data_IF_882412142463
#
_entry.id   IF_882412142463
#
_cell.length_a   1.000
_cell.length_b   1.000
_cell.length_c   1.000
_cell.angle_alpha   90.00
_cell.angle_beta   90.00
_cell.angle_gamma   90.00
#
_symmetry.space_group_name_H-M   'P 1'
#
loop_
_entity.id
_entity.type
_entity.pdbx_description
1 polymer ?
#
# COMPACT_ATOMS: atom_id res chain seq x y z
N UNK A 1 -44.54 -5.79 -61.65
CA UNK A 1 -44.67 -6.07 -60.26
C UNK A 1 -43.86 -4.99 -59.59
N UNK A 2 -44.65 -4.25 -58.91
CA UNK A 2 -43.97 -2.81 -58.67
C UNK A 2 -43.51 -3.24 -56.69
N UNK A 3 -42.06 -2.94 -56.76
CA UNK A 3 -41.52 -3.27 -55.29
C UNK A 3 -40.64 -1.50 -54.80
N UNK A 4 -41.36 -0.82 -55.12
CA UNK A 4 -40.88 0.40 -54.86
C UNK A 4 -42.05 1.20 -53.51
N UNK A 5 -42.05 0.93 -52.57
CA UNK A 5 -42.96 1.84 -51.83
C UNK A 5 -42.72 1.33 -50.38
N UNK A 6 -41.71 1.13 -49.65
CA UNK A 6 -41.76 1.30 -48.10
C UNK A 6 -40.48 1.65 -47.77
N UNK A 7 -39.84 3.11 -48.26
CA UNK A 7 -38.74 3.19 -47.08
C UNK A 7 -38.84 4.69 -46.78
N UNK A 8 -40.10 4.02 -45.37
CA UNK A 8 -40.11 5.46 -44.37
C UNK A 8 -38.74 5.65 -43.31
N UNK A 9 -37.93 6.99 -43.79
CA UNK A 9 -37.20 7.37 -43.12
C UNK A 9 -37.73 8.04 -42.03
N UNK A 10 -38.00 6.90 -40.74
CA UNK A 10 -37.39 7.32 -39.55
C UNK A 10 -36.70 8.78 -38.93
N UNK A 11 -37.13 9.96 -39.02
CA UNK A 11 -36.31 10.78 -38.86
C UNK A 11 -36.25 10.82 -37.34
N UNK A 12 -35.07 10.58 -36.41
CA UNK A 12 -34.84 9.89 -35.26
C UNK A 12 -34.98 11.06 -35.18
N UNK A 13 -35.06 11.87 -34.29
CA UNK A 13 -35.45 13.51 -33.68
C UNK A 13 -33.97 13.20 -32.49
N UNK A 14 -33.28 14.66 -32.65
CA UNK A 14 -32.60 14.79 -31.54
C UNK A 14 -32.90 15.27 -30.11
N UNK A 15 -32.82 13.90 -29.47
CA UNK A 15 -33.19 13.94 -28.23
C UNK A 15 -32.40 14.62 -27.39
N UNK A 16 -32.61 16.10 -27.63
CA UNK A 16 -31.52 17.05 -26.54
C UNK A 16 -32.29 17.12 -25.25
N UNK A 17 -32.36 16.21 -24.68
CA UNK A 17 -32.14 16.19 -22.73
C UNK A 17 -30.85 15.58 -21.99
N UNK A 18 -29.66 16.42 -22.77
CA UNK A 18 -28.37 16.52 -21.61
C UNK A 18 -28.90 17.48 -20.58
N UNK A 19 -29.29 16.76 -19.36
CA UNK A 19 -29.28 17.41 -18.07
C UNK A 19 -27.94 17.85 -17.68
N UNK A 20 -27.50 19.36 -17.54
CA UNK A 20 -26.24 19.57 -17.44
C UNK A 20 -25.84 19.12 -16.01
N UNK A 21 -24.76 18.04 -16.77
CA UNK A 21 -24.38 17.28 -15.29
C UNK A 21 -23.53 18.11 -14.53
N UNK A 22 -24.12 18.42 -13.27
CA UNK A 22 -23.55 19.12 -11.98
C UNK A 22 -21.89 19.12 -12.17
N UNK A 23 -21.32 20.03 -12.48
CA UNK A 23 -19.90 20.30 -12.33
C UNK A 23 -19.39 19.98 -10.99
N UNK A 24 -19.27 18.72 -10.89
CA UNK A 24 -18.37 18.39 -8.91
C UNK A 24 -17.50 19.09 -8.71
N UNK A 25 -17.88 19.97 -7.63
CA UNK A 25 -16.63 21.17 -7.54
C UNK A 25 -15.50 20.66 -6.64
N UNK A 26 -14.30 20.35 -7.76
CA UNK A 26 -12.62 19.59 -7.59
C UNK A 26 -12.03 20.38 -6.60
N UNK A 27 -11.59 20.40 -5.67
CA UNK A 27 -10.72 21.67 -4.67
C UNK A 27 -9.39 21.27 -5.79
N UNK A 28 -8.67 22.49 -5.41
CA UNK A 28 -7.51 22.90 -6.29
C UNK A 28 -6.38 21.74 -5.69
N UNK A 29 -5.50 21.26 -6.96
CA UNK A 29 -4.79 19.93 -6.63
C UNK A 29 -3.82 20.65 -5.21
N UNK A 30 -3.10 21.93 -5.10
CA UNK A 30 -2.31 22.46 -4.38
C UNK A 30 -2.95 22.45 -2.81
N UNK A 31 -4.13 23.14 -3.07
CA UNK A 31 -4.88 22.81 -1.59
C UNK A 31 -4.69 21.36 -0.73
N UNK A 32 -5.05 20.59 -1.63
CA UNK A 32 -5.18 19.11 -1.23
C UNK A 32 -4.05 18.58 -1.09
N UNK A 33 -3.13 19.33 -1.34
CA UNK A 33 -1.82 18.37 -0.83
C UNK A 33 -1.41 19.36 0.32
N UNK A 34 -1.53 20.59 0.46
CA UNK A 34 -1.00 21.08 1.34
C UNK A 34 -1.63 21.22 2.48
N UNK A 35 -3.26 20.56 2.73
CA UNK A 35 -3.93 20.61 4.13
C UNK A 35 -3.63 19.24 4.13
N UNK A 36 -3.39 17.79 3.09
CA UNK A 36 -3.16 16.72 3.74
C UNK A 36 -1.48 16.84 4.03
N UNK A 37 -0.85 17.55 3.81
CA UNK A 37 0.94 17.69 4.22
C UNK A 37 0.55 17.97 6.24
N UNK A 38 -0.43 19.07 5.85
CA UNK A 38 -0.59 19.89 7.37
C UNK A 38 -1.59 18.73 8.34
N UNK A 39 -2.41 18.06 8.28
CA UNK A 39 -2.81 17.26 8.09
C UNK A 39 -1.99 15.97 9.06
N UNK A 40 -0.91 15.54 8.21
CA UNK A 40 -0.24 14.86 8.43
C UNK A 40 1.01 15.17 9.63
N UNK A 41 1.64 16.21 9.20
CA UNK A 41 2.06 16.57 10.31
C UNK A 41 1.54 17.05 11.58
N UNK A 42 0.46 16.82 12.23
CA UNK A 42 -0.35 17.41 12.96
C UNK A 42 -0.90 16.01 13.29
N UNK A 43 -1.40 14.83 12.77
CA UNK A 43 -1.25 13.85 13.25
C UNK A 43 -0.15 12.85 13.60
N UNK A 44 1.52 12.81 13.07
CA UNK A 44 2.46 12.35 13.15
C UNK A 44 2.56 13.24 14.69
N UNK A 45 2.89 14.35 14.85
CA UNK A 45 2.84 14.87 16.14
C UNK A 45 1.69 14.40 17.47
N UNK A 46 0.71 14.19 16.88
CA UNK A 46 -0.20 13.75 18.04
C UNK A 46 -0.10 12.33 18.27
N UNK A 47 0.63 11.40 17.31
CA UNK A 47 0.27 10.07 17.63
C UNK A 47 1.87 10.04 18.61
N UNK A 48 2.74 10.95 18.69
CA UNK A 48 4.21 10.88 19.60
C UNK A 48 3.32 10.53 20.62
N UNK A 49 1.97 11.11 21.51
CA UNK A 49 1.69 10.97 22.61
C UNK A 49 0.86 10.30 22.86
N UNK A 50 0.43 8.91 21.89
CA UNK A 50 -0.50 8.13 22.17
C UNK A 50 0.28 6.83 22.14
N UNK A 51 0.20 5.77 23.12
CA UNK A 51 0.65 4.76 23.50
C UNK A 51 1.04 4.28 25.41
N UNK A 52 1.40 3.11 25.42
CA UNK A 52 1.14 2.67 26.54
C UNK A 52 1.94 3.15 27.34
N UNK A 53 3.49 3.89 27.75
CA UNK A 53 3.85 4.64 28.12
C UNK A 53 3.43 6.31 27.67
N UNK A 54 2.09 6.97 28.98
CA UNK A 54 2.20 8.71 28.11
C UNK A 54 3.20 9.10 28.08
N UNK A 55 3.24 9.94 27.32
CA UNK A 55 4.64 11.04 27.40
C UNK A 55 3.75 12.72 27.15
N UNK A 56 4.56 13.53 28.75
CA UNK A 56 3.90 14.48 28.56
C UNK A 56 4.33 15.33 27.46
N UNK A 57 3.89 16.67 27.04
CA UNK A 57 4.38 17.69 26.43
C UNK A 57 5.88 18.26 26.73
N UNK A 58 6.29 18.55 28.25
CA UNK A 58 7.31 19.00 28.72
C UNK A 58 8.46 17.69 28.01
N UNK A 59 8.21 16.50 28.78
CA UNK A 59 9.41 15.41 28.52
C UNK A 59 9.67 15.75 26.62
N UNK A 60 8.70 15.90 25.77
CA UNK A 60 9.20 15.66 24.53
C UNK A 60 9.34 16.96 24.13
N UNK A 61 9.17 18.36 24.61
CA UNK A 61 9.99 19.25 24.61
C UNK A 61 10.98 19.64 24.94
N UNK A 62 11.60 19.13 26.13
CA UNK A 62 13.01 18.79 27.10
C UNK A 62 13.98 17.62 26.36
N UNK A 63 13.15 16.54 25.70
CA UNK A 63 14.14 15.95 24.93
C UNK A 63 14.47 16.38 23.28
N UNK A 64 13.63 17.21 22.95
CA UNK A 64 14.01 18.10 22.05
C UNK A 64 15.04 18.83 22.49
N UNK A 65 15.60 19.01 23.25
CA UNK A 65 16.65 20.53 23.56
C UNK A 65 15.70 22.36 23.68
N UNK A 66 14.53 21.83 24.05
CA UNK A 66 14.12 23.38 23.94
C UNK A 66 13.95 23.66 25.22
N UNK A 67 14.30 25.36 25.34
CA UNK A 67 14.77 26.17 26.65
C UNK A 67 13.64 26.23 27.27
N UNK A 68 13.68 25.79 28.94
CA UNK A 68 12.97 26.13 29.53
C UNK A 68 11.97 25.00 29.63
N UNK A 69 12.88 23.37 29.08
CA UNK A 69 11.72 22.67 30.10
C UNK A 69 13.05 21.63 30.29
N UNK A 70 12.41 20.93 30.89
CA UNK A 70 14.23 19.66 32.15
C UNK A 70 14.15 18.52 31.36
N UNK A 71 15.51 17.93 30.83
CA UNK A 71 16.12 17.12 29.87
C UNK A 71 15.09 15.69 30.61
N UNK A 72 14.33 14.87 29.75
CA UNK A 72 13.68 13.82 30.78
C UNK A 72 14.51 12.76 31.06
N UNK A 73 13.99 11.57 31.49
CA UNK A 73 14.90 10.46 31.65
C UNK A 73 15.45 10.20 30.72
N UNK A 74 16.91 9.31 30.70
CA UNK A 74 17.24 8.16 29.44
C UNK A 74 16.19 7.48 29.07
N UNK A 75 15.44 6.81 29.65
CA UNK A 75 14.16 5.50 29.39
C UNK A 75 13.70 6.78 28.79
N UNK A 76 12.97 7.94 29.11
CA UNK A 76 11.90 8.51 28.36
C UNK A 76 12.56 9.40 26.85
N UNK A 77 13.50 9.76 26.65
CA UNK A 77 14.27 9.88 25.76
C UNK A 77 14.31 9.04 24.31
N UNK A 78 14.63 7.26 24.66
CA UNK A 78 14.93 6.48 24.18
C UNK A 78 13.34 6.03 23.69
N UNK A 79 12.59 5.82 24.74
CA UNK A 79 10.96 6.03 24.15
C UNK A 79 10.74 6.53 22.90
N UNK A 80 11.15 7.68 22.45
CA UNK A 80 10.49 8.62 21.91
C UNK A 80 11.21 9.03 20.67
N UNK A 81 12.83 8.61 20.64
CA UNK A 81 13.56 8.64 19.95
C UNK A 81 13.92 7.03 19.18
N UNK A 82 14.08 5.95 20.04
CA UNK A 82 14.18 4.95 19.38
C UNK A 82 13.10 3.97 18.81
N UNK A 83 11.68 4.44 19.84
CA UNK A 83 10.64 3.82 19.35
C UNK A 83 9.71 3.90 18.42
N UNK A 84 9.46 5.59 19.08
CA UNK A 84 8.21 6.07 18.20
C UNK A 84 8.56 7.16 17.42
N UNK A 85 9.45 7.90 17.14
CA UNK A 85 9.69 8.38 15.85
C UNK A 85 9.91 7.19 14.58
N UNK A 86 10.82 6.87 15.05
CA UNK A 86 11.46 5.28 13.30
C UNK A 86 9.80 4.74 13.66
N UNK A 87 8.67 4.69 14.39
CA UNK A 87 7.70 3.79 14.01
C UNK A 87 6.56 4.72 13.36
N UNK A 88 6.69 6.06 13.44
CA UNK A 88 5.71 6.86 13.04
C UNK A 88 6.48 6.97 11.37
N UNK A 89 7.45 7.85 11.37
CA UNK A 89 8.23 7.19 10.54
C UNK A 89 8.27 6.28 8.77
N UNK A 90 8.24 4.80 9.59
CA UNK A 90 8.11 3.54 9.20
C UNK A 90 6.79 3.66 8.72
N UNK A 91 5.43 4.32 9.66
CA UNK A 91 4.24 4.53 9.13
C UNK A 91 3.44 5.23 7.66
N UNK A 92 4.75 6.17 7.94
CA UNK A 92 4.40 6.95 6.80
C UNK A 92 5.34 6.47 5.61
N UNK A 93 6.04 5.81 5.41
CA UNK A 93 6.62 5.41 4.60
C UNK A 93 5.96 4.37 3.91
N UNK A 94 5.74 3.38 4.75
CA UNK A 94 5.22 1.73 4.44
C UNK A 94 3.78 2.85 3.37
N UNK A 95 2.56 3.24 4.65
CA UNK A 95 1.55 3.76 4.05
C UNK A 95 1.35 4.70 2.84
N UNK A 96 2.55 5.54 2.07
CA UNK A 96 3.08 5.98 0.98
C UNK A 96 3.31 4.88 0.11
N UNK A 97 3.87 4.44 0.39
CA UNK A 97 4.23 3.02 -0.86
C UNK A 97 3.15 1.94 -1.01
N UNK A 98 2.49 1.57 0.07
CA UNK A 98 1.30 0.60 -0.23
C UNK A 98 0.32 1.39 -0.98
N UNK A 99 0.07 2.61 -0.71
CA UNK A 99 -1.13 3.41 -1.63
C UNK A 99 -0.61 3.57 -3.29
N UNK A 100 0.57 4.12 -3.11
CA UNK A 100 1.29 4.24 -4.73
C UNK A 100 1.19 2.61 -5.64
N UNK A 101 1.76 1.90 -5.00
CA UNK A 101 1.78 0.42 -5.01
C UNK A 101 0.22 -0.14 -5.93
N UNK A 102 -0.97 0.10 -5.28
CA UNK A 102 -2.06 -0.22 -5.05
C UNK A 102 -2.66 0.69 -6.21
N UNK A 103 -2.22 2.14 -6.18
CA UNK A 103 -2.76 3.14 -7.48
C UNK A 103 -2.07 2.42 -8.61
N UNK A 104 -0.74 2.03 -8.76
CA UNK A 104 -0.58 1.74 -10.42
C UNK A 104 -1.02 -0.02 -10.15
N UNK A 105 -0.62 -0.53 -9.61
CA UNK A 105 -1.02 -1.96 -9.95
C UNK A 105 -2.75 -2.06 -10.43
N UNK A 106 -3.23 -1.24 -9.89
CA UNK A 106 -5.02 -0.69 -10.44
C UNK A 106 -5.21 -0.52 -11.87
N UNK A 107 -4.16 0.18 -12.28
CA UNK A 107 -3.45 0.49 -13.31
C UNK A 107 -3.90 -0.61 -14.74
N UNK A 108 -2.20 -1.35 -14.55
CA UNK A 108 -1.78 -1.75 -15.08
C UNK A 108 -2.71 -2.98 -14.88
N UNK A 109 -3.04 -3.62 -14.22
CA UNK A 109 -4.08 -4.86 -14.25
C UNK A 109 -5.32 -5.03 -14.65
N UNK A 110 -6.06 -3.39 -15.00
CA UNK A 110 -7.30 -2.98 -15.12
C UNK A 110 -8.22 -3.07 -14.42
N UNK A 111 -7.43 -3.76 -13.01
CA UNK A 111 -8.93 -4.30 -11.92
C UNK A 111 -8.66 -2.94 -10.69
N UNK A 112 -10.20 -2.26 -10.08
CA UNK A 112 -10.28 -1.41 -9.24
C UNK A 112 -9.89 -2.25 -8.29
N UNK A 113 -9.86 -3.63 -7.95
CA UNK A 113 -9.41 -4.66 -7.07
C UNK A 113 -8.13 -5.36 -6.52
N UNK A 114 -7.12 -4.37 -7.54
CA UNK A 114 -6.21 -4.70 -7.26
C UNK A 114 -5.26 -4.01 -5.86
N UNK A 115 -4.44 -5.17 -5.40
CA UNK A 115 -3.43 -4.66 -4.41
C UNK A 115 -2.41 -5.11 -4.82
N UNK A 116 -1.48 -5.01 -4.02
CA UNK A 116 0.32 -5.26 -4.07
C UNK A 116 0.36 -6.61 -3.45
N UNK A 117 -0.73 -7.05 -2.83
CA UNK A 117 -0.29 -8.81 -2.35
C UNK A 117 -0.49 -9.58 -3.63
N UNK A 118 -1.46 -9.34 -3.80
CA UNK A 118 -1.97 -10.44 -5.34
C UNK A 118 -0.82 -10.30 -6.43
N UNK A 119 0.10 -10.13 -6.17
CA UNK A 119 1.67 -10.36 -6.64
C UNK A 119 2.30 -11.68 -5.93
N UNK A 120 1.53 -12.09 -5.11
CA UNK A 120 2.27 -12.86 -4.34
C UNK A 120 3.26 -12.90 -2.68
N UNK A 121 3.61 -11.83 -3.53
CA UNK A 121 4.89 -11.19 -2.46
C UNK A 121 4.96 -11.19 -1.02
N UNK A 122 3.09 -11.37 -0.51
CA UNK A 122 3.42 -11.54 1.25
C UNK A 122 3.81 -12.60 1.34
N UNK A 123 3.04 -13.67 0.72
CA UNK A 123 3.42 -15.41 0.79
C UNK A 123 4.69 -15.75 0.74
N UNK A 124 5.25 -15.44 -0.13
CA UNK A 124 6.46 -15.86 -0.43
C UNK A 124 7.44 -15.14 1.12
N UNK A 125 7.21 -13.61 1.20
CA UNK A 125 7.40 -13.26 2.58
C UNK A 125 7.56 -14.00 3.89
N UNK A 126 6.42 -15.12 3.72
CA UNK A 126 6.07 -15.46 4.93
C UNK A 126 7.03 -16.59 5.01
N UNK A 127 7.37 -17.52 3.94
CA UNK A 127 7.95 -18.30 3.75
C UNK A 127 9.32 -17.91 3.91
N UNK A 128 10.08 -17.05 3.53
CA UNK A 128 11.08 -16.21 3.67
C UNK A 128 11.32 -16.14 5.20
N UNK A 129 9.96 -15.22 6.16
CA UNK A 129 10.50 -15.12 7.34
C UNK A 129 10.41 -16.25 7.96
N UNK A 130 9.53 -17.26 7.77
CA UNK A 130 9.66 -19.02 9.06
C UNK A 130 10.67 -19.49 8.72
N UNK A 131 11.30 -19.84 7.49
CA UNK A 131 12.64 -20.40 7.13
C UNK A 131 13.61 -19.91 7.98
N UNK A 132 13.88 -18.65 7.88
CA UNK A 132 14.97 -17.52 8.96
C UNK A 132 14.19 -18.11 10.82
N UNK A 133 13.05 -18.09 11.19
CA UNK A 133 12.98 -18.34 12.63
C UNK A 133 13.00 -19.67 13.29
N UNK A 134 12.70 -20.33 12.07
CA UNK A 134 12.84 -21.92 12.09
C UNK A 134 14.30 -22.51 12.20
N UNK A 135 15.25 -21.68 11.03
CA UNK A 135 16.20 -22.44 10.91
C UNK A 135 17.41 -21.49 12.16
N UNK A 136 16.51 -20.51 13.20
CA UNK A 136 17.24 -19.80 14.54
C UNK A 136 18.06 -18.90 13.99
N UNK A 137 18.44 -18.64 12.90
CA UNK A 137 19.18 -17.51 12.85
C UNK A 137 18.92 -16.35 13.29
N UNK A 138 18.91 -16.01 14.79
CA UNK A 138 18.67 -15.03 15.43
C UNK A 138 19.05 -13.71 14.72
N UNK A 139 18.33 -12.82 14.72
CA UNK A 139 18.23 -11.14 14.23
C UNK A 139 17.34 -10.81 13.43
N UNK A 140 16.97 -9.44 13.71
CA UNK A 140 16.11 -8.51 13.15
C UNK A 140 16.39 -8.48 11.56
N UNK A 141 17.64 -8.68 11.50
CA UNK A 141 18.60 -8.10 10.17
C UNK A 141 18.10 -9.45 9.04
N UNK A 142 17.98 -10.69 9.95
CA UNK A 142 17.84 -12.03 9.80
C UNK A 142 16.40 -12.07 9.17
N UNK A 143 15.49 -12.18 10.14
CA UNK A 143 14.42 -11.75 9.62
C UNK A 143 14.13 -11.13 8.23
N UNK A 144 13.64 -9.95 8.34
CA UNK A 144 13.69 -8.56 7.29
C UNK A 144 14.63 -9.37 5.74
N UNK A 145 15.95 -10.14 6.04
CA UNK A 145 16.64 -10.09 4.88
C UNK A 145 15.80 -11.39 4.27
N UNK A 146 15.28 -12.62 4.81
CA UNK A 146 14.41 -13.76 5.02
C UNK A 146 13.43 -13.17 3.95
N UNK A 147 12.60 -12.17 4.54
CA UNK A 147 11.08 -12.23 4.10
C UNK A 147 11.21 -11.50 2.85
N UNK A 148 12.48 -10.21 2.59
CA UNK A 148 12.29 -9.55 1.34
C UNK A 148 12.96 -10.62 0.34
N UNK A 149 13.92 -11.68 0.94
CA UNK A 149 14.32 -12.44 -0.28
C UNK A 149 13.27 -13.68 -0.81
N UNK A 150 12.35 -13.87 0.61
CA UNK A 150 11.40 -14.52 0.15
C UNK A 150 10.30 -14.11 -0.56
N UNK A 151 9.81 -12.96 -0.68
CA UNK A 151 9.04 -11.83 -1.65
C UNK A 151 9.40 -11.66 -2.74
N UNK A 152 10.97 -11.50 -2.92
CA UNK A 152 11.25 -11.38 -4.43
C UNK A 152 11.30 -12.73 -5.06
N UNK A 153 11.88 -13.68 -4.16
CA UNK A 153 11.56 -15.19 -5.27
C UNK A 153 10.11 -15.11 -5.47
N UNK A 154 9.04 -15.00 -4.58
CA UNK A 154 8.11 -15.47 -5.35
C UNK A 154 7.40 -14.89 -6.77
N UNK A 155 7.85 -13.68 -6.47
CA UNK A 155 7.83 -12.55 -7.72
C UNK A 155 8.74 -13.05 -8.89
N UNK A 156 9.66 -13.76 -8.54
CA UNK A 156 10.34 -14.42 -9.99
C UNK A 156 9.86 -15.27 -10.27
N UNK A 157 9.07 -15.93 -9.88
CA UNK A 157 8.15 -17.57 -9.88
C UNK A 157 6.97 -16.91 -10.48
N UNK A 158 6.03 -15.82 -10.26
CA UNK A 158 4.93 -14.85 -10.83
C UNK A 158 5.74 -14.53 -12.27
N UNK A 159 6.92 -13.61 -12.42
CA UNK A 159 7.54 -13.82 -13.33
C UNK A 159 7.23 -14.88 -14.60
N UNK A 160 8.29 -15.80 -13.91
CA UNK A 160 8.37 -17.36 -14.88
C UNK A 160 7.10 -18.08 -14.91
N UNK A 161 6.20 -17.72 -14.44
CA UNK A 161 4.89 -18.41 -14.98
C UNK A 161 4.49 -17.46 -16.19
N UNK A 162 4.67 -15.88 -16.30
CA UNK A 162 3.69 -14.96 -16.70
C UNK A 162 4.91 -14.85 -18.56
N UNK A 163 5.77 -15.61 -18.43
CA UNK A 163 6.74 -15.50 -19.48
C UNK A 163 5.82 -16.07 -20.65
N UNK A 164 6.22 -14.87 -21.50
CA UNK A 164 5.19 -14.77 -23.30
C UNK A 164 3.86 -14.50 -22.73
N UNK A 165 3.38 -14.53 -22.03
CA UNK A 165 1.82 -13.70 -21.71
C UNK A 165 2.36 -12.33 -22.10
N UNK A 166 2.78 -11.49 -22.41
CA UNK A 166 2.66 -9.93 -22.56
C UNK A 166 2.07 -9.48 -21.33
N UNK A 167 2.17 -9.96 -19.44
CA UNK A 167 1.25 -9.85 -18.78
C UNK A 167 -0.02 -9.42 -18.47
N UNK A 168 -0.79 -10.31 -19.27
CA UNK A 168 -2.20 -9.79 -19.48
C UNK A 168 -2.71 -9.74 -17.93
N UNK A 169 -3.56 -8.91 -17.92
CA UNK A 169 -4.09 -8.51 -16.81
C UNK A 169 -5.07 -9.77 -15.61
N UNK A 170 -5.66 -10.55 -16.95
CA UNK A 170 -6.01 -11.65 -15.82
C UNK A 170 -4.88 -12.95 -15.41
N UNK A 171 -4.30 -12.86 -16.17
CA UNK A 171 -3.16 -13.92 -16.07
C UNK A 171 -2.38 -13.12 -14.45
N UNK A 172 -1.50 -12.07 -14.35
CA UNK A 172 -0.90 -11.91 -13.49
C UNK A 172 -1.65 -11.44 -12.04
N UNK A 173 -2.79 -11.50 -12.06
CA UNK A 173 -3.49 -12.16 -10.70
C UNK A 173 -4.01 -13.16 -10.47
N UNK A 174 -4.28 -14.12 -11.33
CA UNK A 174 -4.34 -15.33 -11.79
C UNK A 174 -2.98 -16.31 -10.51
N UNK A 175 -1.82 -16.04 -11.60
CA UNK A 175 -0.76 -16.56 -11.05
C UNK A 175 0.12 -15.67 -10.17
N UNK A 176 -0.67 -14.51 -9.65
CA UNK A 176 0.03 -13.75 -8.26
C UNK A 176 -0.65 -14.54 -7.00
N UNK A 177 -2.26 -15.40 -6.93
CA UNK A 177 -3.02 -15.93 -6.14
C UNK A 177 -2.15 -17.16 -6.61
N UNK A 178 -2.35 -18.08 -7.18
CA UNK A 178 -1.23 -19.24 -7.19
C UNK A 178 -0.06 -19.16 -6.54
N UNK A 179 0.63 -18.32 -7.06
CA UNK A 179 1.48 -17.94 -6.06
C UNK A 179 1.61 -18.22 -4.64
N UNK A 180 0.82 -16.86 -4.16
CA UNK A 180 0.68 -16.72 -2.70
C UNK A 180 0.08 -17.94 -2.27
N UNK A 181 -0.99 -18.52 -2.81
CA UNK A 181 -1.59 -19.83 -2.13
C UNK A 181 -1.00 -21.03 -1.95
N UNK A 182 0.34 -21.33 -2.75
CA UNK A 182 1.21 -22.19 -2.51
C UNK A 182 2.68 -21.48 -1.25
N UNK A 183 2.98 -21.11 -1.81
CA UNK A 183 3.74 -19.82 -0.73
C UNK A 183 3.25 -20.22 0.67
N UNK A 184 2.01 -19.87 0.95
CA UNK A 184 0.88 -19.47 2.30
C UNK A 184 0.97 -21.07 2.64
N UNK A 185 0.66 -22.39 1.98
CA UNK A 185 0.83 -23.78 1.93
C UNK A 185 2.03 -24.25 2.62
N UNK A 186 3.24 -23.99 2.10
CA UNK A 186 4.55 -24.03 2.47
C UNK A 186 5.06 -23.37 3.33
N UNK A 187 4.59 -21.84 3.87
CA UNK A 187 4.50 -21.42 5.22
C UNK A 187 4.14 -22.16 6.31
N UNK A 188 2.99 -22.82 6.66
CA UNK A 188 2.36 -23.90 7.40
C UNK A 188 2.87 -25.08 7.19
N UNK A 189 3.36 -25.80 6.47
CA UNK A 189 3.94 -26.65 6.04
C UNK A 189 4.91 -27.04 7.46
N UNK A 190 5.93 -26.16 7.05
CA UNK A 190 7.54 -25.27 7.50
C UNK A 190 6.82 -25.49 9.18
N UNK A 191 5.85 -24.44 9.52
CA UNK A 191 5.51 -24.26 10.87
C UNK A 191 4.84 -25.55 11.63
N UNK A 192 4.33 -26.55 10.82
CA UNK A 192 3.75 -27.93 11.51
C UNK A 192 4.53 -29.03 11.65
N UNK A 193 5.60 -28.66 10.80
CA UNK A 193 6.94 -29.88 10.88
C UNK A 193 8.02 -29.61 11.78
N UNK A 194 8.69 -28.19 12.32
CA UNK A 194 9.44 -27.85 12.85
C UNK A 194 8.92 -26.57 14.20
N UNK A 195 8.17 -25.88 13.71
CA UNK A 195 7.58 -24.95 14.48
C UNK A 195 7.29 -25.21 16.26
N UNK A 196 7.94 -24.46 17.14
CA UNK A 196 7.94 -24.44 18.70
C UNK A 196 6.65 -23.36 18.99
N UNK A 197 6.33 -23.54 19.80
CA UNK A 197 5.01 -22.17 20.29
C UNK A 197 5.93 -21.27 19.84
N UNK A 198 7.08 -20.69 20.59
CA UNK A 198 7.17 -19.14 20.40
C UNK A 198 7.62 -18.91 18.95
N UNK A 199 7.94 -19.61 18.05
CA UNK A 199 8.24 -19.41 16.87
C UNK A 199 6.87 -19.22 16.07
N UNK A 200 6.06 -19.85 16.25
CA UNK A 200 4.47 -19.83 15.65
C UNK A 200 4.16 -18.71 16.41
N UNK A 201 4.01 -18.45 17.59
CA UNK A 201 3.62 -17.09 17.84
C UNK A 201 4.40 -15.97 17.09
N UNK A 202 5.73 -15.40 16.91
CA UNK A 202 6.17 -14.78 16.22
C UNK A 202 5.81 -15.06 14.91
N UNK A 203 5.69 -15.72 14.30
CA UNK A 203 5.67 -15.74 12.63
C UNK A 203 3.51 -15.36 12.61
N UNK A 204 3.04 -15.75 14.03
CA UNK A 204 1.54 -15.29 13.67
C UNK A 204 1.41 -14.26 13.81
N UNK A 205 2.17 -13.24 14.80
CA UNK A 205 2.16 -12.02 14.92
C UNK A 205 2.56 -10.95 13.54
N UNK A 206 3.80 -11.73 12.95
CA UNK A 206 4.31 -10.97 12.28
C UNK A 206 3.41 -11.05 10.34
N UNK A 207 2.81 -11.91 10.40
CA UNK A 207 1.74 -11.96 9.45
C UNK A 207 0.37 -11.30 9.51
N UNK A 208 0.28 -10.61 10.66
CA UNK A 208 -0.84 -9.67 10.68
C UNK A 208 -0.25 -8.06 11.06
N UNK A 209 1.19 -8.15 10.65
CA UNK A 209 1.78 -6.45 10.17
C UNK A 209 1.45 -5.83 11.24
N UNK A 210 2.93 -5.71 12.12
CA UNK A 210 3.02 -4.53 13.28
C UNK A 210 4.02 -3.94 12.91
N UNK A 211 4.10 -2.55 13.25
CA UNK A 211 4.87 -1.25 12.70
C UNK A 211 5.90 -1.44 14.41
N UNK A 212 5.92 -2.09 15.29
CA UNK A 212 5.89 -2.20 16.67
C UNK A 212 8.17 -2.42 16.46
N UNK A 213 7.62 -3.47 15.52
CA UNK A 213 9.43 -4.03 15.54
C UNK A 213 10.25 -3.03 14.45
N UNK A 214 9.68 -1.93 14.01
CA UNK A 214 10.05 -0.48 12.96
C UNK A 214 11.60 -0.68 14.08
N UNK A 215 13.01 -0.39 13.30
CA UNK A 215 14.19 -0.19 14.00
C UNK A 215 14.53 1.04 12.74
N UNK A 216 15.87 1.65 13.03
CA UNK A 216 16.25 3.03 12.27
C UNK A 216 16.60 2.06 10.92
N UNK A 217 17.50 1.11 11.12
CA UNK A 217 18.08 0.57 9.96
C UNK A 217 16.84 -0.34 8.97
N UNK A 218 16.11 -0.71 9.45
CA UNK A 218 15.09 -1.40 8.15
C UNK A 218 14.09 0.13 8.23
N UNK A 219 13.76 1.30 8.25
CA UNK A 219 13.32 2.66 8.38
C UNK A 219 14.28 2.96 6.96
N UNK A 220 15.39 3.22 6.86
CA UNK A 220 16.45 3.76 6.47
C UNK A 220 16.13 2.83 4.96
N UNK A 221 16.14 1.51 4.76
CA UNK A 221 16.05 0.60 3.69
C UNK A 221 15.14 1.04 2.63
N UNK A 222 13.76 1.01 3.59
CA UNK A 222 12.21 0.68 3.20
C UNK A 222 12.18 2.50 2.68
N UNK A 223 12.58 3.15 3.25
CA UNK A 223 12.71 4.87 3.00
C UNK A 223 13.14 4.85 1.55
N UNK A 224 14.44 4.57 1.26
CA UNK A 224 15.54 4.42 -0.28
C UNK A 224 14.42 4.31 -1.21
N UNK A 225 13.92 2.80 -0.80
CA UNK A 225 13.30 1.69 -2.01
C UNK A 225 11.94 2.23 -2.50
N UNK A 226 11.50 2.94 -0.87
CA UNK A 226 9.71 3.47 -1.70
C UNK A 226 9.96 4.90 -1.67
N UNK A 227 10.78 5.66 -1.47
CA UNK A 227 10.72 7.25 -2.48
C UNK A 227 11.26 7.27 -3.20
N UNK A 228 12.38 6.41 -4.03
CA UNK A 228 12.67 5.81 -5.30
C UNK A 228 11.77 5.57 -6.31
N UNK A 229 11.30 4.49 -5.47
CA UNK A 229 9.76 3.69 -6.49
C UNK A 229 8.72 4.63 -6.80
N UNK A 230 8.31 5.84 -5.61
CA UNK A 230 7.28 6.41 -5.91
C UNK A 230 8.08 8.09 -7.24
N UNK A 231 8.93 8.00 -6.64
CA UNK A 231 9.51 8.82 -7.49
C UNK A 231 9.40 8.69 -9.59
N UNK A 232 10.20 7.25 -9.62
CA UNK A 232 10.10 6.58 -10.75
C UNK A 232 8.68 6.32 -11.16
N UNK A 233 7.76 5.86 -10.19
CA UNK A 233 6.26 5.86 -10.73
C UNK A 233 5.46 7.00 -11.27
N UNK A 234 5.86 8.19 -10.66
CA UNK A 234 5.59 9.56 -10.47
C UNK A 234 6.01 10.23 -12.34
N UNK A 235 7.03 9.77 -12.03
CA UNK A 235 7.71 10.22 -13.70
C UNK A 235 6.88 9.32 -14.95
N UNK A 236 6.80 8.06 -14.32
CA UNK A 236 5.81 7.70 -15.61
C UNK A 236 4.19 7.14 -15.48
N UNK A 237 3.88 8.65 -15.00
CA UNK A 237 2.46 9.02 -14.47
C UNK A 237 2.04 8.82 -15.98
N UNK A 238 2.43 9.86 -17.58
CA UNK A 238 2.13 9.66 -19.04
C UNK A 238 1.32 8.01 -19.33
N UNK A 239 2.64 7.46 -19.21
CA UNK A 239 2.84 6.01 -19.95
C UNK A 239 1.00 4.69 -19.05
N UNK A 240 0.86 5.36 -17.79
CA UNK A 240 0.01 5.08 -17.10
C UNK A 240 -0.99 5.31 -17.31
N UNK A 241 -1.50 6.71 -17.74
CA UNK A 241 -2.36 7.55 -18.03
C UNK A 241 -2.88 6.86 -19.23
N UNK A 242 -2.31 6.53 -20.10
CA UNK A 242 -2.65 5.82 -21.38
C UNK A 242 -2.22 4.48 -21.45
N UNK A 243 -2.02 3.32 -20.77
CA UNK A 243 -2.14 2.26 -20.27
C UNK A 243 -3.74 1.95 -19.46
N UNK A 244 -4.48 3.66 -18.62
CA UNK A 244 -5.44 3.07 -18.37
C UNK A 244 -6.45 2.88 -19.70
N UNK A 245 -6.16 4.06 -20.56
CA UNK A 245 -7.13 4.11 -21.54
C UNK A 245 -7.83 2.40 -22.36
N UNK A 246 -6.69 2.32 -22.29
CA UNK A 246 -6.52 0.40 -22.85
C UNK A 246 -5.10 0.41 -24.15
N UNK A 247 -4.85 -1.14 -23.63
CA UNK A 247 -3.33 -1.50 -24.24
C UNK A 247 -3.36 -1.16 -25.93
N UNK A 248 -4.66 -1.32 -26.78
CA UNK A 248 -4.72 -0.99 -27.92
C UNK A 248 -4.42 0.33 -28.24
N UNK A 249 -5.34 1.10 -27.65
CA UNK A 249 -4.67 3.01 -27.71
C UNK A 249 -3.23 3.34 -27.13
N UNK A 250 -3.00 2.59 -25.88
CA UNK A 250 -2.04 3.12 -25.67
C UNK A 250 -0.59 2.30 -26.56
N UNK A 251 -0.70 0.95 -27.45
CA UNK A 251 0.29 0.62 -28.49
C UNK A 251 0.06 1.56 -29.51
N UNK A 252 -1.08 2.58 -29.92
CA UNK A 252 -0.92 3.65 -31.21
C UNK A 252 -0.10 4.93 -30.68
N UNK A 253 -0.24 5.00 -29.52
CA UNK A 253 0.34 6.44 -28.91
C UNK A 253 1.74 6.52 -28.19
N UNK A 254 2.44 5.15 -29.21
CA UNK A 254 3.47 5.01 -29.01
C UNK A 254 4.81 4.38 -27.77
N UNK A 255 3.42 3.87 -26.68
CA UNK A 255 4.11 3.58 -25.46
C UNK A 255 3.92 1.99 -25.68
N UNK A 256 5.00 1.64 -25.29
CA UNK A 256 5.11 0.20 -25.15
C UNK A 256 4.87 -0.60 -24.17
N UNK A 257 3.73 -0.96 -24.61
CA UNK A 257 2.84 -1.51 -23.10
C UNK A 257 3.34 -2.82 -22.47
N UNK A 258 4.15 -3.56 -22.58
CA UNK A 258 4.82 -4.68 -22.78
C UNK A 258 5.77 -4.53 -21.73
N UNK A 259 6.83 -3.62 -21.48
CA UNK A 259 7.43 -3.31 -21.04
C UNK A 259 7.02 -2.37 -20.15
N UNK A 260 6.45 -1.36 -19.86
CA UNK A 260 5.88 -0.36 -19.08
C UNK A 260 5.05 -1.27 -17.81
N UNK A 261 4.49 -2.02 -18.64
CA UNK A 261 3.68 -3.46 -17.48
C UNK A 261 4.66 -3.57 -16.58
N UNK A 262 5.51 -4.48 -17.66
CA UNK A 262 6.59 -5.34 -16.66
C UNK A 262 7.36 -4.27 -15.56
N UNK A 263 7.78 -2.90 -16.52
CA UNK A 263 8.49 -2.04 -15.04
C UNK A 263 7.54 -1.70 -14.23
N UNK A 264 6.63 -1.28 -14.70
CA UNK A 264 5.16 -1.37 -13.32
C UNK A 264 5.66 -1.95 -12.31
N UNK A 265 5.29 -3.44 -12.67
CA UNK A 265 5.53 -4.52 -12.08
C UNK A 265 6.32 -5.17 -11.08
N UNK A 266 7.69 -4.96 -11.32
CA UNK A 266 8.84 -5.39 -10.61
C UNK A 266 9.18 -3.45 -9.65
N UNK A 267 8.78 -2.59 -10.03
CA UNK A 267 8.82 -1.48 -8.90
C UNK A 267 8.09 -1.50 -7.86
N UNK A 268 6.64 -1.84 -8.25
CA UNK A 268 5.60 -2.35 -7.17
C UNK A 268 6.45 -3.41 -6.49
N UNK A 269 6.51 -4.85 -7.20
CA UNK A 269 7.36 -5.65 -6.37
C UNK A 269 7.97 -5.74 -5.49
N UNK A 270 9.45 -4.98 -5.71
CA UNK A 270 10.48 -4.15 -4.69
C UNK A 270 10.00 -3.57 -3.53
N UNK A 271 8.84 -2.45 -3.99
CA UNK A 271 8.24 -1.58 -2.88
C UNK A 271 7.66 -2.68 -2.04
N UNK A 272 6.73 -3.36 -2.77
CA UNK A 272 6.03 -3.84 -1.74
C UNK A 272 6.73 -5.35 -1.02
N UNK A 273 7.52 -5.76 -1.33
CA UNK A 273 8.70 -6.62 -0.63
C UNK A 273 9.55 -5.99 0.14
N UNK A 274 9.73 -4.77 0.28
CA UNK A 274 9.97 -3.80 0.84
C UNK A 274 9.85 -3.59 2.46
N UNK A 275 8.26 -3.25 1.71
CA UNK A 275 7.36 -2.91 3.31
C UNK A 275 7.29 -4.05 4.10
N UNK A 276 6.71 -4.56 3.25
CA UNK A 276 6.35 -6.20 3.53
C UNK A 276 7.54 -7.29 4.59
N UNK A 277 8.38 -6.63 4.31
CA UNK A 277 9.80 -7.30 4.62
C UNK A 277 10.69 -6.17 6.20
N UNK A 278 9.46 -5.12 6.00
CA UNK A 278 10.15 -4.42 7.35
C UNK A 278 8.92 -4.71 8.24
N UNK A 279 7.72 -4.74 8.43
CA UNK A 279 6.47 -4.67 9.35
C UNK A 279 5.56 -5.52 9.01
N UNK A 280 6.04 -6.75 8.00
CA UNK A 280 4.43 -7.68 7.86
C UNK A 280 3.60 -7.18 6.95
N UNK A 281 2.60 -8.14 6.63
CA UNK A 281 1.72 -7.70 5.78
C UNK A 281 0.49 -7.02 6.29
N UNK A 282 0.16 -5.74 5.59
CA UNK A 282 -0.64 -4.87 6.23
C UNK A 282 -1.57 -4.29 5.09
N UNK A 283 -2.68 -4.99 4.84
CA UNK A 283 -3.86 -4.98 3.76
C UNK A 283 -4.16 -3.96 3.34
N UNK A 284 -5.33 -3.74 2.48
CA UNK A 284 -6.12 -2.53 2.19
C UNK A 284 -6.26 -1.26 1.86
N UNK A 285 -4.75 -0.73 2.51
CA UNK A 285 -4.43 0.52 2.23
C UNK A 285 -4.60 0.52 0.77
N UNK A 286 -3.31 0.14 -0.15
CA UNK A 286 -3.37 -0.13 -1.78
C UNK A 286 -4.47 -0.50 -2.37
N UNK A 287 -5.51 -1.11 -2.01
CA UNK A 287 -7.09 -1.27 -2.11
C UNK A 287 -7.77 0.03 -2.04
N UNK A 288 -7.81 0.87 -1.45
CA UNK A 288 -8.87 1.82 -0.58
C UNK A 288 -8.41 3.37 -0.93
N UNK A 289 -7.25 3.42 -0.49
CA UNK A 289 -6.53 4.88 -0.87
C UNK A 289 -6.57 5.14 -2.28
N UNK A 290 -6.13 4.77 -3.66
CA UNK A 290 -6.12 5.84 -4.76
C UNK A 290 -7.78 5.53 -5.22
N UNK A 291 -8.49 4.18 -4.57
CA UNK A 291 -9.67 4.55 -4.60
C UNK A 291 -10.38 5.87 -4.75
N UNK A 292 -10.33 6.14 -3.37
CA UNK A 292 -11.12 7.46 -2.53
C UNK A 292 -10.64 8.60 -3.19
N UNK A 293 -8.91 8.57 -3.34
CA UNK A 293 -8.30 9.64 -4.07
C UNK A 293 -8.72 10.30 -5.67
N UNK A 294 -8.80 9.40 -6.45
CA UNK A 294 -9.50 9.09 -7.57
C UNK A 294 -10.98 9.99 -7.21
N UNK A 295 -11.76 9.46 -6.92
CA UNK A 295 -12.73 10.72 -6.63
C UNK A 295 -12.93 12.20 -5.88
N UNK A 296 -11.69 12.73 -5.52
CA UNK A 296 -10.98 13.34 -5.24
C UNK A 296 -10.62 14.46 -6.35
N UNK A 297 -8.86 13.89 -6.34
CA UNK A 297 -8.67 14.98 -7.45
C UNK A 297 -8.45 14.58 -8.89
N UNK A 298 -9.79 13.12 -9.23
CA UNK A 298 -9.43 12.48 -10.41
C UNK A 298 -8.70 11.43 -10.87
N UNK A 299 -8.84 10.98 -12.16
CA UNK A 299 -7.65 9.54 -12.60
C UNK A 299 -6.41 10.33 -13.28
N UNK A 300 -6.24 11.33 -13.39
CA UNK A 300 -4.60 11.50 -13.44
C UNK A 300 -3.30 11.49 -13.08
N UNK A 301 -2.75 10.40 -13.09
CA UNK A 301 -1.34 9.45 -12.08
C UNK A 301 -0.29 10.87 -11.77
N UNK A 302 -0.29 11.97 -12.42
CA UNK A 302 0.58 12.91 -11.77
C UNK A 302 -0.22 13.63 -10.63
N UNK A 303 -1.73 13.48 -10.22
CA UNK A 303 -2.37 14.04 -9.34
C UNK A 303 -2.91 12.50 -8.37
N UNK A 304 -2.83 11.66 -8.53
CA UNK A 304 -3.16 10.47 -8.07
C UNK A 304 -1.80 9.76 -7.23
N UNK A 305 -0.64 9.61 -7.66
CA UNK A 305 0.38 9.29 -6.77
C UNK A 305 0.83 10.01 -5.85
N UNK A 306 0.92 11.53 -6.03
CA UNK A 306 1.65 12.16 -4.70
C UNK A 306 0.26 12.19 -3.16
N UNK A 307 -1.11 12.50 -4.13
CA UNK A 307 -1.91 11.87 -3.02
C UNK A 307 -2.19 10.66 -2.59
N UNK A 308 -2.28 10.00 -3.35
CA UNK A 308 -2.05 8.35 -2.89
C UNK A 308 -1.30 8.23 -1.70
N UNK A 309 0.23 8.59 -2.01
CA UNK A 309 1.26 8.58 -0.74
C UNK A 309 0.66 9.37 0.09
N UNK A 310 0.26 10.59 0.21
CA UNK A 310 -0.15 11.51 1.49
C UNK A 310 -1.19 10.95 2.34
N UNK A 311 -2.21 11.03 1.64
CA UNK A 311 -3.34 9.81 2.16
C UNK A 311 -3.01 8.57 2.71
N UNK A 312 -2.20 7.64 2.27
CA UNK A 312 -1.42 6.70 2.79
C UNK A 312 -0.62 6.74 3.97
N UNK A 313 -0.43 7.54 3.82
CA UNK A 313 0.51 8.08 5.09
C UNK A 313 -0.16 8.16 6.05
N UNK A 314 -1.36 9.16 6.29
CA UNK A 314 -2.16 9.63 7.15
C UNK A 314 -2.80 8.23 7.72
N UNK A 315 -3.87 7.43 6.86
CA UNK A 315 -4.32 6.36 6.73
C UNK A 315 -3.63 5.40 7.93
N UNK A 316 -2.22 5.59 7.99
CA UNK A 316 -1.40 4.14 7.79
C UNK A 316 -0.60 4.82 9.77
N UNK A 317 -0.51 6.00 9.77
CA UNK A 317 0.14 6.43 11.07
C UNK A 317 -1.17 6.87 12.02
N UNK A 318 -2.69 6.83 11.85
CA UNK A 318 -3.79 7.02 12.19
C UNK A 318 -4.26 5.78 12.40
N UNK A 319 -4.08 4.55 11.86
CA UNK A 319 -4.34 3.14 12.02
C UNK A 319 -3.61 2.29 13.12
N UNK A 320 -2.26 3.10 13.42
CA UNK A 320 -0.96 2.63 14.14
C UNK A 320 -1.54 3.46 15.83
N UNK A 321 -1.93 4.60 15.67
CA UNK A 321 -2.30 5.40 16.77
C UNK A 321 -3.57 4.64 17.43
N UNK A 322 -4.56 3.48 16.48
CA UNK A 322 -5.62 3.54 17.25
C UNK A 322 -5.16 2.45 17.98
N UNK A 323 -4.17 1.17 17.56
CA UNK A 323 -3.73 0.16 17.42
C UNK A 323 -3.06 -0.33 18.52
N UNK A 324 -1.93 0.89 18.85
CA UNK A 324 -1.32 1.28 20.25
C UNK A 324 -2.74 1.90 21.75
N UNK A 325 -3.66 2.43 21.49
CA UNK A 325 -4.25 2.90 22.39
C UNK A 325 -6.02 2.12 22.41
N UNK A 326 -6.40 0.73 21.91
CA UNK A 326 -7.54 -0.05 21.54
C UNK A 326 -7.71 -0.70 23.17
N UNK A 327 -6.38 -1.27 23.53
CA UNK A 327 -6.16 -2.00 24.60
C UNK A 327 -5.35 -1.41 25.65
N UNK A 328 -5.08 -1.27 27.13
CA UNK A 328 -4.39 -1.15 27.82
C UNK A 328 -3.28 -2.00 27.78
N UNK A 329 -1.68 -2.22 27.53
CA UNK A 329 -0.94 -2.78 28.02
C UNK A 329 -0.93 -4.00 26.73
N UNK A 330 -1.44 -3.90 26.01
CA UNK A 330 -1.06 -4.72 24.63
C UNK A 330 -1.71 -3.69 23.27
N UNK A 331 -1.00 -3.88 22.65
CA UNK A 331 -0.50 -3.29 21.31
C UNK A 331 -0.90 -4.11 20.02
N UNK A 332 -2.04 -3.58 19.51
CA UNK A 332 -2.68 -4.79 18.35
C UNK A 332 -1.59 -4.66 17.05
N UNK A 333 -1.78 -5.39 16.13
CA UNK A 333 -0.96 -5.73 15.08
C UNK A 333 -1.90 -4.38 13.84
N UNK A 334 -1.39 -3.74 13.20
CA UNK A 334 -1.84 -2.81 12.76
C UNK A 334 -2.51 -3.04 11.46
N UNK A 335 -2.24 -3.90 11.11
CA UNK A 335 -3.17 -4.90 9.95
C UNK A 335 -4.58 -5.20 10.50
N UNK A 336 -5.09 -5.42 11.20
CA UNK A 336 -6.34 -5.58 11.90
C UNK A 336 -6.50 -4.24 12.03
N UNK A 337 -6.07 -3.10 12.74
CA UNK A 337 -7.07 -1.92 12.07
C UNK A 337 -7.46 -1.60 10.36
N UNK A 338 -6.36 -2.12 9.70
CA UNK A 338 -6.65 -1.49 8.52
C UNK A 338 -7.51 -2.02 8.02
N UNK A 339 -7.80 -3.56 7.92
CA UNK A 339 -8.51 -3.97 7.65
C UNK A 339 -9.87 -3.96 8.04
N UNK A 340 -10.42 -3.36 9.48
CA UNK A 340 -11.82 -3.41 10.01
C UNK A 340 -11.95 -2.00 9.45
N UNK A 341 -10.80 -0.88 9.33
CA UNK A 341 -11.47 0.33 8.84
C UNK A 341 -11.56 0.24 7.30
N UNK A 342 -10.91 -0.96 6.65
CA UNK A 342 -11.21 -0.64 5.25
C UNK A 342 -12.10 -1.16 4.85
N UNK A 343 -12.48 -2.67 5.41
CA UNK A 343 -13.84 -3.56 4.17
C UNK A 343 -14.64 -2.54 4.64
N UNK A 344 -15.49 -1.61 5.49
CA UNK A 344 -16.40 -0.95 5.49
C UNK A 344 -16.37 0.26 4.53
N UNK A 345 -15.39 0.76 4.77
CA UNK A 345 -14.83 1.84 3.81
C UNK A 345 -15.14 1.54 2.20
N UNK A 346 -14.73 0.40 1.91
CA UNK A 346 -14.41 0.11 0.21
C UNK A 346 -15.83 -0.43 0.17
N UNK A 347 -16.68 -1.38 1.15
CA UNK A 347 -18.00 -1.70 0.00
C UNK A 347 -19.16 -0.10 0.65
N UNK A 348 -18.77 0.85 1.31
CA UNK A 348 -19.70 2.33 0.79
C UNK A 348 -18.82 3.19 -0.05
N UNK A 349 -17.72 3.01 -0.27
CA UNK A 349 -17.04 3.37 -1.90
C UNK A 349 -18.03 2.97 -2.72
N UNK A 350 -17.55 1.35 -2.92
CA UNK A 350 -18.19 0.60 -4.49
C UNK A 350 -20.02 0.64 -4.50
N UNK A 351 -20.32 1.08 -3.09
CA UNK A 351 -22.06 1.34 -3.70
C UNK A 351 -22.09 2.46 -4.40
N UNK A 352 -21.84 3.68 -3.78
CA UNK A 352 -21.61 4.79 -4.24
C UNK A 352 -21.49 4.88 -5.75
N UNK A 353 -20.24 4.36 -6.29
CA UNK A 353 -19.71 4.27 -7.77
C UNK A 353 -21.06 3.48 -8.12
N UNK A 354 -21.76 2.44 -8.09
CA UNK A 354 -23.01 2.35 -8.91
C UNK A 354 -23.77 3.47 -9.25
N UNK A 355 -24.42 4.24 -8.59
CA UNK A 355 -25.39 5.61 -8.88
C UNK A 355 -24.41 6.15 -9.80
#
# INVERSE_FOLDING_TARGET
>A
VDLDSRLTTRTVAPTTDSAPRKRRFRPAFPLVVMGGVILLIVLSVGSVFIGAASLSWDEVMGAMGFAGYDTPSLLRQSILFELRVPRILMGIVVGAGLAVAGACLQTVTHNPLAEPYLLGISGGASVGAVVVLVIGTQGILGLTAGAALGGLGSFLVLLMLLRGSGFQSQQVVLAGVLVGQFAQAVTFLIMMGKGDADSIQAVMAWLMGALGASRQEGLLVTFIVCITAIVVLWALSRHLDTLRIGDATAHTMGVPVVLTRGAVLVIVALMTSATVASVGAIGFVGLIVPHAVRLVVGSAHARVIPVSALVGAILLVVADAIARSLFKGQELPVGIITALIGVPIFFLLWKKGKK
#
